data_IF_447140789728
#
_entry.id   IF_447140789728
#
_cell.length_a   1.000
_cell.length_b   1.000
_cell.length_c   1.000
_cell.angle_alpha   90.00
_cell.angle_beta   90.00
_cell.angle_gamma   90.00
#
_symmetry.space_group_name_H-M   'P 1'
#
loop_
_entity.id
_entity.type
_entity.pdbx_description
1 polymer ?
#
# COMPACT_ATOMS: atom_id res chain seq x y z
N UNK A 1 8.20 7.76 -5.34
CA UNK A 1 7.96 8.81 -5.79
C UNK A 1 8.48 9.85 -4.57
N UNK A 2 8.96 10.80 -4.99
CA UNK A 2 8.95 12.08 -3.53
C UNK A 2 10.29 12.70 -4.27
N UNK A 3 9.87 13.95 -3.59
CA UNK A 3 10.98 15.07 -3.91
C UNK A 3 12.61 14.66 -3.77
N UNK A 4 13.59 15.37 -4.19
CA UNK A 4 14.96 15.09 -3.84
C UNK A 4 15.47 15.24 -2.35
N UNK A 5 15.80 14.62 -1.91
CA UNK A 5 16.17 14.54 -0.30
C UNK A 5 15.24 14.51 0.45
N UNK A 6 14.54 13.62 0.05
CA UNK A 6 13.08 12.92 1.26
C UNK A 6 13.53 11.44 1.44
N UNK A 7 14.66 10.56 1.29
CA UNK A 7 15.38 9.52 1.81
C UNK A 7 14.93 8.62 0.99
N UNK A 8 14.59 8.80 -0.01
CA UNK A 8 14.58 7.27 -1.01
C UNK A 8 15.60 6.31 -1.48
N UNK A 9 16.85 7.29 -1.79
CA UNK A 9 18.00 6.22 -2.32
C UNK A 9 18.42 5.61 -1.02
N UNK A 10 18.49 6.15 0.27
CA UNK A 10 18.54 5.51 1.48
C UNK A 10 17.90 4.09 1.97
N UNK A 11 16.43 4.87 1.64
CA UNK A 11 15.22 3.94 2.10
C UNK A 11 15.53 2.76 1.10
N UNK A 12 15.71 2.88 -0.27
CA UNK A 12 16.47 1.85 -1.48
C UNK A 12 16.89 0.84 -0.77
N UNK A 13 18.12 1.25 -0.03
CA UNK A 13 19.17 0.77 -0.03
C UNK A 13 19.63 -0.25 1.61
N UNK A 14 18.40 0.41 2.53
CA UNK A 14 17.90 -0.31 3.50
C UNK A 14 17.12 -1.76 3.18
N UNK A 15 16.29 -1.29 2.31
CA UNK A 15 15.39 -2.15 1.53
C UNK A 15 16.58 -3.78 1.05
N UNK A 16 16.83 -3.04 0.21
CA UNK A 16 18.68 -4.12 -0.52
C UNK A 16 18.77 -4.58 0.70
N UNK A 17 19.25 -4.47 1.75
CA UNK A 17 20.12 -4.43 2.79
C UNK A 17 18.86 -5.74 3.48
N UNK A 18 17.77 -5.81 3.55
CA UNK A 18 16.99 -6.18 4.09
C UNK A 18 16.25 -8.18 3.72
N UNK A 19 16.86 -7.80 2.51
CA UNK A 19 16.49 -9.18 0.86
C UNK A 19 15.94 -8.38 -0.14
N UNK A 20 15.43 -7.67 -0.44
CA UNK A 20 14.95 -6.89 -1.32
C UNK A 20 15.97 -6.69 -3.10
N UNK A 21 14.78 -6.54 -3.65
CA UNK A 21 15.74 -6.29 -5.02
C UNK A 21 16.12 -4.61 -5.60
N UNK A 22 17.11 -4.22 -6.01
CA UNK A 22 16.76 -3.04 -6.35
C UNK A 22 16.82 -3.24 -8.28
N UNK A 23 15.89 -1.98 -9.01
CA UNK A 23 15.43 -2.65 -10.05
C UNK A 23 15.97 -0.92 -10.80
N UNK A 24 16.09 0.34 -10.23
CA UNK A 24 16.55 1.04 -10.91
C UNK A 24 16.63 1.86 -9.98
N UNK A 25 17.05 3.71 -9.54
CA UNK A 25 17.35 4.42 -9.06
C UNK A 25 17.81 5.79 -9.84
N UNK A 26 16.71 6.66 -9.25
CA UNK A 26 16.90 8.26 -10.19
C UNK A 26 15.91 8.20 -11.37
N UNK A 27 16.09 7.34 -12.21
CA UNK A 27 15.73 7.30 -13.59
C UNK A 27 15.20 6.31 -13.77
N UNK A 28 13.60 5.90 -14.29
CA UNK A 28 13.03 4.73 -14.13
C UNK A 28 12.58 4.78 -15.72
N UNK A 29 12.60 3.86 -16.73
CA UNK A 29 12.14 3.62 -17.79
C UNK A 29 11.11 2.42 -17.33
N UNK A 30 9.60 3.33 -18.12
CA UNK A 30 8.88 2.61 -17.72
C UNK A 30 7.95 2.30 -19.35
N UNK A 31 7.60 0.68 -19.50
CA UNK A 31 6.92 0.46 -20.49
C UNK A 31 5.72 0.01 -20.19
N UNK A 32 4.65 -0.04 -20.82
CA UNK A 32 3.27 -0.93 -20.86
C UNK A 32 3.27 -1.98 -22.40
N UNK A 33 3.05 -2.84 -21.23
CA UNK A 33 3.48 -4.27 -21.84
C UNK A 33 1.84 -5.15 -22.42
N UNK A 34 0.82 -4.41 -21.65
CA UNK A 34 -0.60 -4.47 -21.69
C UNK A 34 -1.41 -3.64 -21.43
N UNK A 35 -3.11 -3.91 -21.93
CA UNK A 35 -3.96 -2.95 -21.01
C UNK A 35 -3.60 -2.77 -19.19
N UNK A 36 -3.18 -3.90 -18.44
CA UNK A 36 -2.99 -3.47 -17.34
C UNK A 36 -1.70 -3.73 -16.54
N UNK A 37 -0.48 -3.94 -17.24
CA UNK A 37 0.89 -4.33 -16.61
C UNK A 37 1.43 -3.02 -17.04
N UNK A 38 2.52 -2.46 -16.48
CA UNK A 38 3.32 -1.91 -16.82
C UNK A 38 4.98 -2.28 -16.11
N UNK A 39 5.52 -2.41 -16.79
CA UNK A 39 6.98 -2.82 -16.32
C UNK A 39 8.14 -1.73 -16.17
N UNK A 40 8.89 -1.50 -15.11
CA UNK A 40 9.98 -0.88 -14.81
C UNK A 40 11.21 -1.34 -15.32
N UNK A 41 12.15 -0.60 -15.99
CA UNK A 41 13.53 -0.96 -15.98
C UNK A 41 14.72 0.15 -15.55
N UNK A 42 15.64 -0.06 -14.82
CA UNK A 42 16.85 0.82 -15.46
C UNK A 42 17.41 1.31 -16.23
N UNK A 43 17.82 2.75 -17.17
CA UNK A 43 18.46 2.73 -18.12
C UNK A 43 20.01 2.15 -17.69
N UNK A 44 20.56 1.66 -18.58
CA UNK A 44 22.10 0.72 -19.16
C UNK A 44 22.94 1.61 -18.39
N UNK A 45 23.00 2.81 -18.95
CA UNK A 45 24.25 3.82 -18.03
C UNK A 45 24.29 3.40 -16.64
N UNK A 46 23.06 3.69 -15.84
CA UNK A 46 23.23 4.24 -14.36
C UNK A 46 22.70 2.22 -13.38
N UNK A 47 22.33 1.17 -14.68
CA UNK A 47 21.84 0.35 -13.92
C UNK A 47 22.71 -0.12 -13.09
N UNK A 48 22.05 -0.95 -11.55
CA UNK A 48 22.50 -0.82 -9.93
C UNK A 48 23.01 -0.22 -9.75
N UNK A 49 23.51 1.36 -10.02
CA UNK A 49 23.72 2.58 -8.95
C UNK A 49 23.04 3.32 -8.46
N UNK A 50 23.59 3.19 -7.21
CA UNK A 50 23.02 4.14 -6.31
C UNK A 50 23.72 5.43 -5.91
N UNK A 51 23.65 6.79 -5.69
CA UNK A 51 23.87 8.18 -5.65
C UNK A 51 23.41 7.73 -3.46
N UNK A 52 24.61 7.94 -2.96
CA UNK A 52 23.94 8.47 -1.56
C UNK A 52 24.77 9.23 -0.94
N UNK A 53 24.35 10.32 -0.61
CA UNK A 53 24.46 11.54 0.39
C UNK A 53 25.56 11.28 1.24
N UNK A 54 26.57 11.83 1.02
CA UNK A 54 28.13 11.76 2.44
C UNK A 54 29.01 10.12 2.10
N UNK A 55 28.02 9.94 0.67
CA UNK A 55 29.07 8.86 0.60
C UNK A 55 29.98 8.72 -0.60
N UNK A 56 28.81 9.01 -2.04
CA UNK A 56 29.29 8.92 -3.27
C UNK A 56 28.17 7.89 -3.83
N UNK A 57 28.42 7.55 -5.48
CA UNK A 57 28.20 6.95 -6.12
C UNK A 57 28.34 5.33 -5.57
N UNK A 58 27.91 4.07 -5.32
CA UNK A 58 27.57 2.67 -5.42
C UNK A 58 27.19 1.97 -6.36
N UNK A 59 27.75 0.69 -6.50
CA UNK A 59 27.20 -0.71 -7.06
C UNK A 59 26.96 -1.75 -6.01
N UNK A 60 25.10 -1.49 -6.42
CA UNK A 60 24.71 -2.12 -5.63
C UNK A 60 25.16 -3.60 -5.57
N UNK A 61 25.26 -4.23 -6.88
CA UNK A 61 25.88 -5.39 -7.64
C UNK A 61 26.46 -5.98 -6.92
N UNK A 62 27.70 -5.73 -6.88
CA UNK A 62 29.13 -5.21 -5.92
C UNK A 62 29.09 -6.18 -4.78
N UNK A 63 28.34 -4.89 -3.55
CA UNK A 63 28.26 -5.06 -2.75
C UNK A 63 27.27 -5.99 -2.32
N UNK A 64 26.21 -6.12 -2.37
CA UNK A 64 25.26 -7.01 -2.26
C UNK A 64 24.88 -8.42 -2.71
N UNK A 65 25.63 -8.19 -3.95
CA UNK A 65 25.40 -9.49 -4.98
C UNK A 65 24.68 -9.92 -6.09
N UNK A 66 24.62 -10.73 -6.78
CA UNK A 66 23.35 -11.03 -7.93
C UNK A 66 21.91 -10.59 -7.49
N UNK A 67 22.08 -11.11 -6.02
CA UNK A 67 20.46 -11.43 -5.89
C UNK A 67 19.69 -10.21 -4.93
N UNK A 68 20.54 -9.15 -5.28
CA UNK A 68 20.29 -7.91 -4.94
C UNK A 68 19.85 -6.86 -5.97
N UNK A 69 19.77 -7.40 -7.16
CA UNK A 69 19.65 -6.32 -8.26
C UNK A 69 18.37 -7.42 -9.16
N UNK A 70 17.74 -6.50 -9.90
CA UNK A 70 17.29 -7.38 -10.71
C UNK A 70 16.55 -6.23 -12.12
N UNK A 71 16.74 -6.89 -13.42
CA UNK A 71 16.87 -5.73 -14.56
C UNK A 71 15.00 -5.54 -14.89
N UNK A 72 14.44 -6.02 -14.28
CA UNK A 72 13.10 -5.79 -14.35
C UNK A 72 11.51 -5.86 -13.37
N UNK A 73 10.70 -4.89 -13.28
CA UNK A 73 10.03 -5.52 -12.35
C UNK A 73 8.19 -5.10 -12.62
N UNK A 74 7.55 -5.73 -12.27
CA UNK A 74 6.08 -5.30 -12.72
C UNK A 74 6.06 -3.89 -11.53
N UNK A 75 4.97 -2.83 -11.82
CA UNK A 75 4.61 -1.43 -11.30
C UNK A 75 3.55 -1.78 -10.40
N UNK A 76 3.37 -2.50 -9.48
CA UNK A 76 1.90 -2.99 -8.97
C UNK A 76 1.51 -1.87 -7.35
N UNK A 77 2.70 -1.21 -7.18
CA UNK A 77 2.28 -0.70 -6.32
C UNK A 77 2.75 1.36 -6.37
N UNK A 78 2.71 1.92 -6.62
CA UNK A 78 3.58 3.70 -6.61
C UNK A 78 3.07 4.33 -4.55
N UNK A 79 4.31 4.46 -4.33
CA UNK A 79 4.27 4.64 -3.01
C UNK A 79 4.94 6.35 -3.21
N UNK A 80 4.10 7.20 -2.63
CA UNK A 80 4.54 8.58 -2.99
C UNK A 80 4.98 8.72 -1.33
N UNK A 81 6.42 9.29 -1.09
CA UNK A 81 6.92 10.01 0.02
C UNK A 81 6.90 11.47 0.06
N UNK A 82 6.26 12.32 1.20
CA UNK A 82 6.08 13.48 1.57
C UNK A 82 6.68 13.95 3.05
N UNK A 83 7.09 15.02 2.88
CA UNK A 83 7.40 15.97 4.39
C UNK A 83 6.49 15.79 4.69
N UNK A 84 6.41 15.65 6.13
CA UNK A 84 5.15 15.53 6.86
C UNK A 84 5.05 17.23 7.05
N UNK A 85 3.95 17.46 7.11
CA UNK A 85 3.00 18.73 7.20
C UNK A 85 2.15 18.66 8.65
N UNK A 86 2.30 19.82 9.43
CA UNK A 86 1.12 19.77 10.36
C UNK A 86 0.44 20.55 10.01
N UNK A 87 -1.29 20.29 10.71
CA UNK A 87 -2.22 20.35 10.01
C UNK A 87 -2.84 19.35 9.12
N UNK A 88 -2.30 18.69 7.90
CA UNK A 88 -2.46 17.87 6.56
C UNK A 88 -2.66 16.51 7.61
N UNK A 89 -3.96 16.29 7.09
CA UNK A 89 -4.91 15.26 7.28
C UNK A 89 -4.00 13.99 6.45
N UNK A 90 -4.22 13.18 6.88
CA UNK A 90 -3.08 11.82 6.91
C UNK A 90 -4.40 10.48 6.50
N UNK A 91 -4.65 9.47 5.82
CA UNK A 91 -5.21 8.50 6.39
C UNK A 91 -5.12 7.59 7.33
N UNK A 92 -5.52 7.36 8.40
CA UNK A 92 -4.85 6.32 8.88
C UNK A 92 -5.75 4.84 9.19
N UNK A 93 -6.69 4.97 8.68
CA UNK A 93 -7.53 3.80 8.21
C UNK A 93 -7.71 2.85 7.15
N UNK A 94 -6.53 3.31 5.96
CA UNK A 94 -6.24 3.04 5.40
C UNK A 94 -7.80 2.25 3.96
N UNK A 95 -8.91 3.19 4.05
CA UNK A 95 -10.14 2.90 3.51
C UNK A 95 -10.28 3.31 2.07
N UNK A 96 -9.89 4.76 1.86
CA UNK A 96 -9.74 5.14 0.88
C UNK A 96 -8.30 4.50 0.00
N UNK A 97 -9.18 3.81 -1.75
CA UNK A 97 -8.15 3.24 -2.19
C UNK A 97 -7.41 4.35 -3.09
N UNK A 98 -6.16 5.14 -3.26
CA UNK A 98 -6.01 5.71 -4.07
C UNK A 98 -4.76 5.21 -5.07
N UNK A 99 -4.83 5.98 -6.55
CA UNK A 99 -4.52 5.40 -7.64
C UNK A 99 -3.95 6.59 -8.40
N UNK A 100 -2.71 6.24 -8.86
CA UNK A 100 -1.86 6.96 -9.79
C UNK A 100 -1.84 6.49 -10.89
N UNK A 101 -2.57 7.54 -12.34
CA UNK A 101 -2.19 7.10 -13.45
C UNK A 101 -1.17 7.15 -14.32
N UNK A 102 -0.60 5.87 -14.92
CA UNK A 102 0.49 6.17 -15.72
C UNK A 102 0.42 5.36 -17.17
N UNK A 103 0.69 5.87 -18.16
CA UNK A 103 0.11 5.58 -19.58
C UNK A 103 -1.28 5.07 -19.59
N UNK A 104 -2.03 5.12 -18.90
CA UNK A 104 -3.69 5.27 -18.96
C UNK A 104 -3.95 4.26 -18.32
N UNK A 105 -3.25 3.65 -17.15
CA UNK A 105 -3.37 2.23 -16.16
C UNK A 105 -3.03 3.05 -14.93
N UNK A 106 -4.07 2.88 -13.73
CA UNK A 106 -4.41 3.20 -12.47
C UNK A 106 -3.90 1.98 -11.77
N UNK A 107 -2.83 2.82 -11.37
CA UNK A 107 -1.93 1.83 -10.20
C UNK A 107 -2.19 2.04 -8.59
N UNK A 108 -2.19 0.77 -8.16
CA UNK A 108 -2.46 1.19 -6.55
C UNK A 108 -1.52 2.67 -6.04
N UNK A 109 -1.66 3.34 -5.34
CA UNK A 109 -1.05 4.64 -4.59
C UNK A 109 -1.30 4.85 -3.60
N UNK A 110 0.28 5.13 -2.74
CA UNK A 110 0.24 5.64 -0.91
C UNK A 110 0.55 6.73 -0.59
N UNK A 111 0.14 7.74 0.11
CA UNK A 111 1.11 8.71 0.47
C UNK A 111 1.89 8.43 1.97
N UNK A 112 2.86 8.24 1.81
CA UNK A 112 3.52 7.91 3.23
C UNK A 112 4.45 9.91 3.93
N UNK A 113 3.90 10.08 4.58
CA UNK A 113 4.61 11.05 5.42
C UNK A 113 6.18 10.74 5.73
N UNK A 114 6.79 11.66 5.65
CA UNK A 114 8.42 11.40 6.06
C UNK A 114 8.60 12.40 7.26
N UNK A 115 8.98 11.81 8.66
CA UNK A 115 9.65 12.56 9.71
C UNK A 115 10.57 12.09 10.44
N UNK A 116 11.04 12.77 10.81
CA UNK A 116 12.78 12.21 12.02
C UNK A 116 11.82 10.93 12.77
N UNK A 117 13.12 10.37 12.45
CA UNK A 117 12.75 8.89 13.16
C UNK A 117 12.02 8.06 13.03
N UNK A 118 10.90 7.65 11.64
CA UNK A 118 10.67 7.08 10.98
C UNK A 118 11.71 5.94 10.56
N UNK A 119 11.55 5.11 10.35
CA UNK A 119 11.79 3.73 9.44
C UNK A 119 11.02 3.63 8.26
N UNK A 120 11.51 4.21 7.03
CA UNK A 120 10.79 4.25 5.84
C UNK A 120 10.55 2.85 5.66
N UNK A 121 12.09 1.99 5.61
CA UNK A 121 12.24 0.91 5.17
C UNK A 121 10.81 0.03 5.08
N UNK A 122 10.80 0.01 6.77
CA UNK A 122 9.90 -0.78 7.23
C UNK A 122 8.33 -0.48 6.64
N UNK A 123 8.16 1.04 6.75
CA UNK A 123 6.97 1.11 6.38
C UNK A 123 6.14 0.94 5.48
N UNK A 124 7.37 1.11 4.07
CA UNK A 124 7.35 0.82 2.09
C UNK A 124 6.91 -0.98 2.38
N UNK A 125 7.69 -2.03 3.07
CA UNK A 125 7.63 -3.32 3.20
C UNK A 125 6.41 -3.40 4.12
N UNK A 126 5.78 -2.99 5.05
CA UNK A 126 4.18 -3.23 5.28
C UNK A 126 3.27 -2.79 4.47
N UNK A 127 3.45 -1.49 3.76
CA UNK A 127 2.41 -1.21 2.73
C UNK A 127 2.59 -1.86 1.15
N UNK A 128 3.68 -2.52 1.26
CA UNK A 128 3.90 -3.63 0.07
C UNK A 128 3.03 -4.94 0.34
N UNK A 129 3.11 -5.17 1.50
CA UNK A 129 2.71 -6.53 2.12
C UNK A 129 0.93 -6.38 2.10
N UNK A 130 0.71 -5.02 2.82
CA UNK A 130 -1.09 -4.76 2.63
C UNK A 130 -1.36 -4.80 1.36
N UNK A 131 -0.97 -4.01 0.58
CA UNK A 131 -1.42 -3.88 -0.87
C UNK A 131 -1.43 -5.44 -1.03
N UNK A 132 -0.44 -6.12 -1.61
CA UNK A 132 -0.87 -7.60 -1.46
C UNK A 132 -1.84 -8.28 -0.96
N UNK A 133 -2.07 -8.20 0.28
CA UNK A 133 -3.47 -8.91 0.97
C UNK A 133 -4.59 -8.15 0.43
N UNK A 134 -4.73 -6.89 0.29
CA UNK A 134 -5.88 -5.96 -0.67
C UNK A 134 -6.14 -7.10 -1.55
N UNK A 135 -5.22 -7.17 -2.38
CA UNK A 135 -5.23 -7.90 -4.03
C UNK A 135 -5.70 -9.24 -3.81
N UNK A 136 -5.47 -9.89 -2.72
CA UNK A 136 -6.24 -10.92 -2.70
C UNK A 136 -7.57 -11.44 -1.44
N UNK A 137 -8.04 -9.99 -1.49
CA UNK A 137 -9.18 -10.28 -0.88
C UNK A 137 -9.20 -9.55 0.43
N UNK A 138 -8.18 -9.37 1.49
CA UNK A 138 -8.18 -9.19 2.34
C UNK A 138 -7.93 -7.63 2.94
N UNK A 139 -9.23 -7.24 3.77
CA UNK A 139 -8.82 -5.47 4.11
C UNK A 139 -8.87 -5.74 5.58
N UNK A 140 -7.67 -5.46 6.27
CA UNK A 140 -7.68 -5.07 7.47
C UNK A 140 -8.96 -4.20 8.13
N UNK A 141 -8.79 -3.06 7.72
CA UNK A 141 -9.50 -1.60 8.06
C UNK A 141 -10.57 -2.11 7.75
N UNK A 142 -11.58 -3.05 7.32
CA UNK A 142 -12.82 -3.13 6.97
C UNK A 142 -13.20 -4.39 7.86
N UNK A 143 -12.20 -5.00 8.18
CA UNK A 143 -11.97 -6.45 8.84
C UNK A 143 -11.96 -6.20 10.43
N UNK A 144 -11.33 -4.69 10.83
CA UNK A 144 -11.76 -3.95 12.39
C UNK A 144 -13.02 -3.16 12.26
N UNK A 145 -13.15 -2.77 11.20
CA UNK A 145 -14.85 -1.87 11.15
C UNK A 145 -15.90 -2.95 11.28
N UNK A 146 -15.78 -4.11 10.86
CA UNK A 146 -16.85 -5.23 11.27
C UNK A 146 -17.06 -5.36 12.64
N UNK A 147 -15.64 -5.79 13.13
CA UNK A 147 -15.38 -6.30 14.49
C UNK A 147 -16.24 -5.15 15.67
N UNK A 148 -15.21 -4.01 15.31
CA UNK A 148 -15.96 -2.90 16.16
C UNK A 148 -17.72 -2.76 16.19
N UNK A 149 -18.28 -2.33 14.92
CA UNK A 149 -19.59 -2.58 14.59
C UNK A 149 -20.31 -4.09 15.39
N UNK A 150 -20.21 -5.04 15.25
CA UNK A 150 -20.67 -6.41 15.72
C UNK A 150 -20.37 -5.64 17.25
N UNK A 151 -19.47 -5.74 17.93
CA UNK A 151 -19.35 -5.22 19.84
C UNK A 151 -20.15 -4.30 19.79
N UNK A 152 -20.40 -3.27 19.10
CA UNK A 152 -21.16 -2.12 19.39
C UNK A 152 -23.01 -2.75 19.24
N UNK A 153 -23.10 -3.28 18.36
CA UNK A 153 -24.26 -3.86 18.50
C UNK A 153 -24.75 -4.77 19.58
N UNK A 154 -23.56 -5.59 20.12
CA UNK A 154 -23.75 -6.65 21.23
C UNK A 154 -23.93 -6.12 22.58
N UNK A 155 -23.30 -4.77 22.73
CA UNK A 155 -23.27 -3.76 24.01
C UNK A 155 -24.75 -2.49 24.03
N UNK A 156 -25.33 -2.74 22.65
CA UNK A 156 -26.28 -2.29 22.85
C UNK A 156 -27.72 -2.77 23.11
N UNK A 157 -27.66 -4.10 23.08
CA UNK A 157 -28.58 -4.77 23.58
C UNK A 157 -29.59 -4.88 22.25
N UNK A 158 -29.25 -4.33 21.19
CA UNK A 158 -30.57 -4.43 20.14
C UNK A 158 -30.93 -5.96 19.56
N UNK A 159 -32.22 -6.33 19.99
CA UNK A 159 -32.57 -7.48 19.41
C UNK A 159 -32.75 -7.79 18.16
N UNK A 160 -32.08 -8.81 17.48
CA UNK A 160 -32.34 -9.09 15.94
C UNK A 160 -33.83 -9.21 15.39
N UNK A 161 -34.06 -8.27 15.50
CA UNK A 161 -35.69 -7.78 15.20
C UNK A 161 -35.42 -7.29 13.83
N UNK A 162 -34.79 -7.66 13.03
CA UNK A 162 -35.28 -7.46 11.30
C UNK A 162 -34.99 -8.56 10.38
N UNK A 163 -35.44 -9.85 10.95
CA UNK A 163 -35.58 -10.76 10.57
C UNK A 163 -37.60 -10.95 10.56
N UNK A 164 -38.02 -10.24 9.48
CA UNK A 164 -39.68 -9.88 8.86
C UNK A 164 -39.60 -11.51 8.47
N UNK A 165 -40.74 -12.48 9.42
CA UNK A 165 -41.14 -13.32 8.58
C UNK A 165 -42.12 -13.81 9.93
N UNK A 166 -42.37 -13.82 11.30
CA UNK A 166 -43.04 -14.55 12.29
C UNK A 166 -44.15 -13.71 13.24
N UNK A 167 -45.09 -12.42 12.52
CA UNK A 167 -45.74 -11.98 12.86
C UNK A 167 -46.68 -11.52 11.69
N UNK A 168 -46.90 -12.21 10.79
CA UNK A 168 -48.41 -12.42 9.81
C UNK A 168 -49.47 -13.75 10.46
N UNK A 169 -49.23 -13.99 11.59
CA UNK A 169 -50.50 -15.13 11.80
C UNK A 169 -50.64 -15.57 13.07
N UNK A 170 -51.43 -13.67 13.11
CA UNK A 170 -52.58 -13.54 13.99
C UNK A 170 -53.38 -12.75 13.90
N UNK A 171 -54.08 -12.34 12.73
CA UNK A 171 -55.20 -11.80 12.56
C UNK A 171 -56.11 -13.01 12.42
N UNK A 172 -56.66 -13.77 13.48
CA UNK A 172 -58.00 -13.96 13.68
C UNK A 172 -58.71 -13.72 14.88
N UNK A 173 -59.15 -12.75 15.42
CA UNK A 173 -59.96 -12.89 16.81
C UNK A 173 -60.77 -13.65 16.97
N UNK A 174 -61.48 -14.44 18.12
CA UNK A 174 -62.67 -14.88 18.68
C UNK A 174 -63.70 -14.36 18.96
N UNK A 175 -65.24 -14.85 18.54
CA UNK A 175 -65.54 -15.55 19.68
C UNK A 175 -66.72 -15.60 19.27
N UNK A 176 -67.50 -17.36 19.98
CA UNK A 176 -68.96 -17.52 20.06
C UNK A 176 -69.44 -16.98 20.95
N UNK A 177 -70.87 -17.07 21.31
CA UNK A 177 -71.40 -18.34 21.55
C UNK A 177 -72.55 -19.17 20.60
#
# INVERSE_FOLDING_TARGET
MGESGVGKSETAIELVKRGHRLVADDAVEIKRVSDKTLVGSSPEIIRHFVELRGIGIIDVKEIFGIGAVKDTENIDMIIHLEPWEEGKQYDRLGMVDEYTNIMGINVPSLTIPVKLGRNLAVIVEVASMNNRQKRMGYNAAVELNNRLMSQMESQLGMPSAARWEATSTSLHGTSTP
#
